data_IF_100939129095
#
_entry.id   IF_100939129095
#
_cell.length_a   1.000
_cell.length_b   1.000
_cell.length_c   1.000
_cell.angle_alpha   90.00
_cell.angle_beta   90.00
_cell.angle_gamma   90.00
#
_symmetry.space_group_name_H-M   'P 1'
#
loop_
_entity.id
_entity.type
_entity.pdbx_description
1 polymer ?
#
# COMPACT_ATOMS: atom_id res chain seq x y z
N UNK A 1 12.18 -14.60 18.21
CA UNK A 1 11.35 -13.59 17.83
C UNK A 1 12.15 -12.54 17.28
N UNK A 2 11.51 -12.18 15.96
CA UNK A 2 12.20 -11.20 15.20
C UNK A 2 11.26 -10.01 15.37
N UNK A 3 12.02 -8.92 16.17
CA UNK A 3 10.88 -7.89 16.49
C UNK A 3 11.52 -6.66 15.61
N UNK A 4 12.00 -6.88 14.43
CA UNK A 4 12.46 -5.89 13.38
C UNK A 4 11.42 -6.35 12.38
N UNK A 5 10.78 -5.18 11.54
CA UNK A 5 9.98 -4.96 10.68
C UNK A 5 9.81 -3.52 9.64
N UNK A 6 9.41 -3.60 8.56
CA UNK A 6 9.26 -2.62 7.73
C UNK A 6 8.28 -2.16 7.96
N UNK A 7 7.89 -0.88 7.81
CA UNK A 7 6.42 -0.33 7.75
C UNK A 7 6.17 0.88 6.19
N UNK A 8 5.33 0.77 5.68
CA UNK A 8 5.38 1.82 4.61
C UNK A 8 3.92 2.20 4.88
N UNK A 9 3.76 3.41 4.67
CA UNK A 9 2.96 4.69 4.54
C UNK A 9 2.45 4.86 3.17
N UNK A 10 1.41 5.20 2.77
CA UNK A 10 1.13 5.58 1.39
C UNK A 10 -0.23 6.67 0.89
N UNK A 11 -0.18 8.09 1.31
CA UNK A 11 -0.80 8.76 1.21
C UNK A 11 -0.96 8.77 -0.67
N UNK A 12 -2.50 8.28 -1.14
CA UNK A 12 -2.20 8.33 -2.93
C UNK A 12 -2.98 9.24 -3.06
N UNK A 13 -3.38 10.07 -4.15
CA UNK A 13 -3.80 11.05 -4.42
C UNK A 13 -4.26 10.81 -5.94
N UNK A 14 -5.22 11.65 -6.32
CA UNK A 14 -6.13 11.59 -7.33
C UNK A 14 -6.56 10.21 -8.20
N UNK A 15 -7.12 9.31 -6.98
CA UNK A 15 -7.33 7.55 -7.55
C UNK A 15 -8.53 8.03 -8.38
N UNK A 16 -8.72 6.61 -8.73
CA UNK A 16 -10.13 6.25 -9.00
C UNK A 16 -11.63 6.40 -7.80
N UNK A 17 -12.03 6.89 -7.84
CA UNK A 17 -13.39 7.21 -6.87
C UNK A 17 -13.85 6.00 -6.64
N UNK A 18 -14.06 5.40 -8.03
CA UNK A 18 -14.90 3.76 -8.03
C UNK A 18 -14.63 3.19 -7.13
N UNK A 19 -13.06 3.09 -7.80
CA UNK A 19 -12.24 2.05 -6.47
C UNK A 19 -12.20 2.00 -5.08
N UNK A 20 -12.00 3.36 -4.97
CA UNK A 20 -12.59 3.47 -3.36
C UNK A 20 -13.34 3.32 -2.69
N UNK A 21 -14.27 3.15 -3.47
CA UNK A 21 -15.71 3.16 -2.70
C UNK A 21 -16.57 1.38 -3.38
N UNK A 22 -15.63 0.46 -3.80
CA UNK A 22 -15.85 -0.68 -3.84
C UNK A 22 -15.23 -1.87 -2.87
N UNK A 23 -15.81 -2.36 -1.88
CA UNK A 23 -15.49 -3.53 -0.57
C UNK A 23 -14.43 -4.77 -1.69
N UNK A 24 -15.26 -5.34 -2.57
CA UNK A 24 -14.80 -6.45 -3.60
C UNK A 24 -13.29 -5.63 -3.92
N UNK A 25 -13.05 -4.85 -4.41
CA UNK A 25 -12.07 -4.43 -5.34
C UNK A 25 -10.99 -4.35 -3.77
N UNK A 26 -11.38 -3.63 -3.19
CA UNK A 26 -10.15 -3.22 -2.26
C UNK A 26 -9.62 -4.20 -1.06
N UNK A 27 -10.66 -4.79 -1.08
CA UNK A 27 -10.52 -6.14 -0.08
C UNK A 27 -9.68 -7.61 -1.25
N UNK A 28 -9.90 -7.60 -2.31
CA UNK A 28 -9.26 -8.22 -3.54
C UNK A 28 -7.09 -7.39 -3.20
N UNK A 29 -7.62 -6.26 -3.57
CA UNK A 29 -6.10 -5.73 -3.80
C UNK A 29 -5.29 -5.66 -2.49
N UNK A 30 -5.78 -5.65 -1.48
CA UNK A 30 -5.10 -5.81 -0.22
C UNK A 30 -4.13 -7.03 -0.01
N UNK A 31 -5.43 -8.08 -0.31
CA UNK A 31 -5.18 -9.29 0.23
C UNK A 31 -4.14 -9.95 -0.79
N UNK A 32 -4.05 -9.51 -2.07
CA UNK A 32 -3.02 -9.67 -3.08
C UNK A 32 -1.59 -9.30 -2.77
N UNK A 33 -1.60 -7.82 -2.27
CA UNK A 33 -0.36 -7.02 -1.88
C UNK A 33 0.26 -8.27 -0.82
N UNK A 34 -0.43 -8.48 0.44
CA UNK A 34 -0.24 -9.12 1.52
C UNK A 34 0.42 -10.35 1.31
N UNK A 35 -0.16 -11.08 0.30
CA UNK A 35 -0.17 -12.41 -0.21
C UNK A 35 1.62 -12.74 -1.00
N UNK A 36 1.53 -11.59 -1.51
CA UNK A 36 2.55 -11.74 -2.42
C UNK A 36 3.88 -11.09 -1.96
N UNK A 37 3.51 -10.62 -0.70
CA UNK A 37 4.78 -9.75 0.07
C UNK A 37 4.98 -11.26 0.92
N UNK A 38 4.51 -12.44 0.54
CA UNK A 38 4.79 -13.70 1.30
C UNK A 38 3.72 -13.51 3.15
N UNK A 39 3.41 -12.57 3.16
CA UNK A 39 2.53 -11.93 4.80
C UNK A 39 1.36 -13.40 4.66
N UNK A 40 1.24 -14.35 5.59
CA UNK A 40 -0.01 -14.98 6.18
C UNK A 40 -1.20 -13.74 6.58
N UNK A 41 -3.01 -13.83 6.08
CA UNK A 41 -3.49 -13.20 6.30
C UNK A 41 -4.22 -13.86 7.57
N UNK A 42 -4.43 -13.44 8.26
CA UNK A 42 -5.21 -14.62 9.45
C UNK A 42 -7.13 -13.75 9.88
N UNK A 43 -7.19 -12.53 8.92
CA UNK A 43 -8.84 -11.73 8.96
C UNK A 43 -8.18 -10.92 7.93
N UNK A 44 -9.31 -10.54 7.47
CA UNK A 44 -10.05 -9.07 6.63
C UNK A 44 -10.93 -8.45 7.06
N UNK A 45 -11.59 -7.57 6.81
CA UNK A 45 -12.27 -6.42 7.53
C UNK A 45 -12.40 -5.20 6.52
N UNK A 46 -13.77 -5.41 6.12
CA UNK A 46 -13.43 -3.90 5.38
C UNK A 46 -14.92 -3.31 5.82
N UNK A 47 -15.04 -1.94 6.44
CA UNK A 47 -16.23 -1.69 6.77
C UNK A 47 -16.70 0.01 5.95
N UNK A 48 -17.65 0.18 5.23
CA UNK A 48 -18.06 0.95 4.93
C UNK A 48 -18.99 2.21 5.18
N UNK A 49 -18.59 3.38 5.02
CA UNK A 49 -19.02 4.35 5.54
C UNK A 49 -20.12 4.88 4.35
N UNK A 50 -21.10 5.87 4.91
CA UNK A 50 -22.16 6.46 4.07
C UNK A 50 -21.72 8.29 4.26
N UNK A 51 -21.86 8.82 3.44
CA UNK A 51 -22.59 8.56 2.08
C UNK A 51 -21.65 7.60 0.86
N UNK A 52 -20.21 7.46 1.67
CA UNK A 52 -19.06 6.27 0.88
C UNK A 52 -17.53 6.38 1.49
N UNK A 53 -16.63 5.43 1.11
CA UNK A 53 -14.99 5.52 1.47
C UNK A 53 -15.61 4.37 2.46
N UNK A 54 -14.01 3.69 2.62
CA UNK A 54 -14.09 2.62 3.41
C UNK A 54 -12.74 2.71 4.04
N UNK A 55 -12.83 1.64 5.48
CA UNK A 55 -12.19 1.61 6.24
C UNK A 55 -11.91 0.08 6.46
N UNK A 56 -10.08 -0.33 5.65
CA UNK A 56 -10.16 -2.12 5.28
C UNK A 56 -9.07 -1.82 6.14
N UNK A 57 -9.04 -3.51 6.79
CA UNK A 57 -7.42 -3.75 8.00
C UNK A 57 -7.67 -5.49 7.40
N UNK A 58 -6.33 -5.49 7.29
CA UNK A 58 -5.98 -7.07 7.26
C UNK A 58 -4.87 -7.53 8.82
N UNK A 59 -5.52 -8.36 9.57
CA UNK A 59 -4.80 -8.89 10.41
C UNK A 59 -3.53 -9.96 9.55
N UNK A 60 -2.52 -9.55 9.99
CA UNK A 60 -1.24 -10.27 9.47
C UNK A 60 -0.72 -10.90 10.55
N UNK A 61 0.22 -12.16 10.37
CA UNK A 61 0.68 -12.91 11.69
C UNK A 61 0.98 -12.49 12.81
N UNK A 62 2.06 -11.29 12.11
CA UNK A 62 2.92 -10.45 13.39
C UNK A 62 2.55 -9.05 12.59
N UNK A 63 1.73 -8.01 12.25
CA UNK A 63 1.47 -6.91 11.45
C UNK A 63 0.49 -6.44 11.37
N UNK A 64 -0.08 -5.95 9.97
CA UNK A 64 -0.95 -5.33 9.64
C UNK A 64 -0.80 -4.02 7.94
N UNK A 65 -1.76 -4.99 7.71
CA UNK A 65 -2.29 -3.97 6.07
C UNK A 65 -3.30 -3.10 6.61
N UNK A 66 -3.77 -1.64 6.49
CA UNK A 66 -4.84 -0.67 6.64
C UNK A 66 -4.82 0.15 5.21
N UNK A 67 -6.36 0.23 5.40
CA UNK A 67 -6.00 1.39 4.36
C UNK A 67 -7.33 2.04 4.35
N UNK A 68 -7.73 3.36 4.19
CA UNK A 68 -8.89 4.21 4.93
C UNK A 68 -9.09 5.23 3.43
N UNK A 69 -9.85 5.32 3.13
CA UNK A 69 -10.50 5.83 1.46
C UNK A 69 -11.69 6.97 1.65
N UNK A 70 -11.47 7.83 0.79
CA UNK A 70 -12.24 9.18 0.54
C UNK A 70 -12.14 9.44 -0.66
N UNK A 71 -13.56 8.75 -1.39
CA UNK A 71 -13.61 8.86 -2.85
C UNK A 71 -14.16 10.05 -3.36
N UNK A 72 -14.86 11.29 -2.63
CA UNK A 72 -14.88 12.26 -2.68
C UNK A 72 -13.49 13.50 -2.95
N UNK A 73 -12.68 12.86 -2.13
CA UNK A 73 -10.93 13.75 -2.37
C UNK A 73 -10.44 12.62 -3.15
N UNK A 74 -11.14 11.72 -3.79
CA UNK A 74 -10.20 10.76 -4.49
C UNK A 74 -8.76 10.36 -4.03
N UNK A 75 -8.39 10.47 -3.00
CA UNK A 75 -7.74 9.94 -1.85
C UNK A 75 -7.96 8.91 -0.99
N UNK A 76 -6.50 8.00 -1.22
CA UNK A 76 -6.21 6.99 -0.07
C UNK A 76 -5.05 7.04 0.81
N UNK A 77 -5.28 6.41 2.06
CA UNK A 77 -4.02 6.38 3.23
C UNK A 77 -4.05 4.89 3.60
N UNK A 78 -2.58 4.82 3.33
CA UNK A 78 -2.32 3.14 3.79
C UNK A 78 -1.02 2.98 4.38
N UNK A 79 -1.26 1.72 5.27
CA UNK A 79 -0.06 1.16 6.03
C UNK A 79 0.12 -0.33 5.84
N UNK A 80 1.36 -0.67 5.52
CA UNK A 80 1.73 -1.83 4.81
C UNK A 80 2.34 -2.04 5.97
N UNK A 81 2.60 -2.85 6.98
CA UNK A 81 3.69 -2.84 8.10
C UNK A 81 3.73 -5.05 7.74
N UNK A 82 4.82 -4.60 7.58
CA UNK A 82 5.51 -6.38 8.00
C UNK A 82 6.58 -6.77 8.54
N UNK A 83 6.82 -7.51 9.62
CA UNK A 83 7.77 -7.95 10.11
C UNK A 83 9.13 -8.37 9.01
N UNK A 84 10.36 -8.56 9.93
CA UNK A 84 11.33 -8.87 8.95
C UNK A 84 12.01 -7.47 7.94
N UNK A 85 12.88 -8.10 6.84
CA UNK A 85 13.42 -6.60 6.15
C UNK A 85 13.36 -7.12 4.49
N UNK A 86 12.14 -7.72 4.06
CA UNK A 86 11.61 -7.87 3.05
C UNK A 86 11.32 -6.59 1.80
N UNK A 87 11.78 -6.55 0.93
CA UNK A 87 11.77 -5.89 -0.43
C UNK A 87 10.18 -5.15 -0.49
N UNK A 88 9.06 -4.60 -0.57
CA UNK A 88 7.98 -4.11 -0.45
C UNK A 88 7.59 -3.69 -1.59
N UNK A 89 8.91 -3.15 -2.63
CA UNK A 89 8.50 -2.05 -3.83
C UNK A 89 8.24 -2.32 -4.99
N UNK A 90 7.48 -3.91 -5.23
CA UNK A 90 6.91 -4.19 -6.07
C UNK A 90 5.29 -4.21 -5.12
N UNK A 91 4.41 -4.26 -4.45
CA UNK A 91 3.60 -4.76 -3.68
C UNK A 91 3.17 -3.20 -3.18
N UNK A 92 4.23 -2.27 -3.29
CA UNK A 92 3.78 -0.68 -3.24
C UNK A 92 3.21 -0.17 -4.58
N UNK A 93 4.17 -0.62 -5.42
CA UNK A 93 3.82 -0.16 -7.05
C UNK A 93 2.75 -0.85 -6.83
N UNK A 94 2.52 -2.23 -6.98
CA UNK A 94 0.92 -2.72 -7.52
C UNK A 94 -0.01 -1.81 -6.50
N UNK A 95 -0.34 -2.02 -5.12
CA UNK A 95 -1.02 -1.22 -4.55
C UNK A 95 -1.44 0.49 -5.18
N UNK A 96 -0.29 0.83 -5.60
CA UNK A 96 -0.46 2.32 -6.01
C UNK A 96 -1.42 2.11 -7.13
N UNK A 97 -0.89 1.42 -8.06
CA UNK A 97 -1.40 0.87 -9.72
C UNK A 97 -2.88 0.59 -9.28
N UNK A 98 -3.43 -0.16 -8.71
CA UNK A 98 -4.51 -0.60 -7.92
C UNK A 98 -5.93 0.28 -7.69
N UNK A 99 -5.05 1.54 -7.16
CA UNK A 99 -5.81 2.57 -6.79
C UNK A 99 -6.09 3.74 -7.84
N UNK A 100 -5.11 3.43 -8.84
CA UNK A 100 -5.14 4.32 -10.48
C UNK A 100 -4.59 5.75 -9.82
N UNK A 101 -3.62 5.63 -8.92
CA UNK A 101 -3.48 7.07 -8.22
C UNK A 101 -2.68 7.79 -9.32
N UNK A 102 -2.22 9.41 -9.41
CA UNK A 102 -1.54 9.80 -9.96
C UNK A 102 -0.43 10.42 -9.39
N UNK A 103 -0.49 10.35 -7.88
CA UNK A 103 0.49 10.56 -7.20
C UNK A 103 0.12 10.27 -5.76
N UNK A 104 1.45 9.71 -5.46
CA UNK A 104 1.85 8.67 -4.06
C UNK A 104 2.84 9.63 -3.64
N UNK A 105 2.77 9.85 -2.35
CA UNK A 105 3.75 10.10 -1.10
C UNK A 105 4.20 9.32 -0.75
N UNK A 106 5.26 8.36 -0.49
CA UNK A 106 5.90 6.96 -0.11
C UNK A 106 6.95 6.97 1.03
N UNK A 107 6.51 6.76 2.24
CA UNK A 107 6.88 6.68 3.55
C UNK A 107 7.85 5.39 4.22
N UNK A 108 9.14 5.54 4.04
CA UNK A 108 9.60 3.81 4.66
C UNK A 108 10.18 4.15 6.09
N UNK A 109 9.60 2.96 6.86
CA UNK A 109 10.29 3.17 8.09
C UNK A 109 10.75 1.89 8.25
N UNK A 110 12.00 1.86 9.23
CA UNK A 110 11.93 0.74 10.06
C UNK A 110 11.49 0.67 11.82
N UNK A 111 11.31 -0.54 11.85
CA UNK A 111 10.76 -0.75 13.13
C UNK A 111 11.12 -1.92 14.09
N UNK A 112 11.16 -1.70 15.43
CA UNK A 112 12.00 -2.62 16.27
C UNK A 112 13.79 -2.08 16.40
N UNK A 113 14.22 -1.06 15.93
CA UNK A 113 14.95 -0.39 16.42
C UNK A 113 15.36 0.54 17.94
N UNK A 114 16.83 0.77 17.91
CA UNK A 114 17.19 1.28 19.11
C UNK A 114 17.70 2.45 19.28
N UNK A 115 17.36 3.17 18.28
CA UNK A 115 17.86 4.88 17.95
C UNK A 115 16.68 5.56 16.84
N UNK A 116 16.90 6.22 17.16
CA UNK A 116 15.73 7.44 16.28
C UNK A 116 16.39 6.74 14.80
N UNK A 117 15.81 6.81 13.88
CA UNK A 117 15.62 7.30 12.26
C UNK A 117 15.04 8.46 11.69
N UNK A 118 16.21 8.72 10.15
CA UNK A 118 15.11 9.60 9.68
C UNK A 118 14.12 8.69 8.89
N UNK A 119 12.54 9.17 8.85
CA UNK A 119 11.94 8.52 7.46
C UNK A 119 12.65 8.65 6.72
N UNK A 120 12.50 7.56 5.36
CA UNK A 120 12.91 7.33 3.85
C UNK A 120 11.82 7.88 3.24
N UNK A 121 11.39 8.81 2.23
CA UNK A 121 10.55 9.06 1.14
C UNK A 121 10.64 9.44 0.15
N UNK A 122 9.33 8.65 -0.92
CA UNK A 122 9.79 8.92 -2.55
C UNK A 122 8.37 9.71 -2.68
N UNK A 123 8.77 10.02 -3.61
CA UNK A 123 7.22 10.64 -4.18
C UNK A 123 7.46 9.88 -6.08
N UNK A 124 6.18 9.02 -5.61
CA UNK A 124 6.18 8.70 -7.01
C UNK A 124 4.73 9.22 -7.90
N UNK A 125 5.24 9.06 -8.99
CA UNK A 125 4.08 9.64 -10.08
C UNK A 125 3.26 9.05 -11.15
N UNK A 126 2.35 8.73 -12.08
CA UNK A 126 1.84 8.18 -12.93
C UNK A 126 3.15 7.84 -13.79
N UNK A 127 3.87 9.22 -14.01
CA UNK A 127 4.90 9.30 -15.11
C UNK A 127 5.85 8.51 -15.09
N UNK A 128 6.68 7.71 -13.21
CA UNK A 128 7.95 7.07 -13.06
C UNK A 128 7.52 6.06 -13.46
N UNK A 129 6.19 5.37 -13.38
CA UNK A 129 5.76 4.02 -14.22
C UNK A 129 6.08 3.87 -15.79
N UNK A 130 6.11 4.81 -16.38
CA UNK A 130 6.51 4.69 -17.98
C UNK A 130 8.23 4.29 -18.52
N UNK A 131 8.92 5.46 -17.64
CA UNK A 131 10.24 4.78 -17.64
C UNK A 131 10.47 3.54 -17.34
N UNK A 132 10.02 2.54 -16.66
CA UNK A 132 10.63 1.16 -16.20
C UNK A 132 10.11 0.22 -17.65
N UNK A 133 9.07 0.49 -18.30
CA UNK A 133 8.44 -0.44 -19.46
C UNK A 133 9.23 -0.35 -20.59
N UNK A 134 10.09 0.68 -20.49
CA UNK A 134 10.69 1.48 -22.08
C UNK A 134 12.01 1.17 -21.54
N UNK A 135 12.69 0.49 -20.53
CA UNK A 135 13.50 0.03 -20.45
C UNK A 135 13.52 -1.90 -20.41
N UNK A 136 12.58 -2.04 -20.12
CA UNK A 136 12.63 -3.82 -20.73
C UNK A 136 12.01 -4.28 -22.07
N UNK A 137 11.30 -3.27 -22.78
CA UNK A 137 11.13 -3.50 -24.24
C UNK A 137 12.68 -3.26 -25.15
N UNK A 138 13.78 -2.76 -24.40
CA UNK A 138 14.76 -2.36 -25.32
C UNK A 138 15.89 -3.42 -25.25
N UNK A 139 15.54 -4.26 -24.12
CA UNK A 139 16.47 -5.82 -24.14
C UNK A 139 16.18 -6.98 -24.36
N UNK A 140 14.64 -7.32 -25.27
CA UNK A 140 14.34 -8.18 -25.92
C UNK A 140 14.48 -8.25 -27.23
#
# INVERSE_FOLDING_TARGET
>A
MIIQGKHIIIDAFECDALHLNNITYLEALCNKAAMDAGMEVLNSYFYPFQPQGLTGFLLLSTSHLSIHTWPEERYASLDFYTCGDQDLTAQVDFLIRGLSTKKAMVYSMERGVSQPQLVKFNEMTAFDHLKEKTSQELDS
#
